data_IF_155285759163
#
_entry.id   IF_155285759163
#
_cell.length_a   1.000
_cell.length_b   1.000
_cell.length_c   1.000
_cell.angle_alpha   90.00
_cell.angle_beta   90.00
_cell.angle_gamma   90.00
#
_symmetry.space_group_name_H-M   'P 1'
#
loop_
_entity.id
_entity.type
_entity.pdbx_description
1 polymer ?
#
# COMPACT_ATOMS: atom_id res chain seq x y z
N UNK A 1 -41.25 -36.74 -58.02
CA UNK A 1 -41.13 -35.48 -58.10
C UNK A 1 -40.90 -34.68 -56.50
N UNK A 2 -40.18 -34.19 -56.29
CA UNK A 2 -40.34 -32.91 -55.07
C UNK A 2 -39.03 -33.27 -54.22
N UNK A 3 -38.03 -32.01 -54.65
CA UNK A 3 -36.79 -31.87 -53.59
C UNK A 3 -37.21 -30.66 -52.81
N UNK A 4 -37.06 -30.69 -51.55
CA UNK A 4 -37.32 -30.05 -50.21
C UNK A 4 -35.89 -29.23 -50.18
N UNK A 5 -35.59 -27.70 -50.37
CA UNK A 5 -34.75 -27.40 -50.16
C UNK A 5 -35.19 -26.71 -48.88
N UNK A 6 -34.05 -27.02 -47.68
CA UNK A 6 -33.96 -26.49 -46.58
C UNK A 6 -33.00 -25.07 -46.50
N UNK A 7 -33.57 -24.13 -46.48
CA UNK A 7 -32.80 -23.11 -46.16
C UNK A 7 -32.70 -22.67 -45.22
N UNK A 8 -30.92 -23.31 -44.49
CA UNK A 8 -30.44 -22.57 -42.82
C UNK A 8 -29.87 -21.09 -43.07
N UNK A 9 -30.78 -19.74 -42.26
CA UNK A 9 -30.22 -19.20 -41.88
C UNK A 9 -29.57 -18.39 -41.01
N UNK A 10 -27.80 -18.71 -41.25
CA UNK A 10 -27.35 -18.31 -40.02
C UNK A 10 -27.64 -16.77 -39.73
N UNK A 11 -28.07 -16.89 -38.34
CA UNK A 11 -28.44 -15.81 -37.46
C UNK A 11 -27.11 -15.63 -36.54
N UNK A 12 -26.33 -14.33 -37.08
CA UNK A 12 -25.27 -13.44 -36.60
C UNK A 12 -25.54 -13.29 -35.48
N UNK A 13 -24.70 -14.10 -34.62
CA UNK A 13 -24.63 -13.71 -32.87
C UNK A 13 -23.33 -12.68 -33.41
N UNK A 14 -24.09 -11.18 -32.69
CA UNK A 14 -22.93 -10.19 -32.19
C UNK A 14 -22.50 -10.63 -31.27
N UNK A 15 -21.22 -10.88 -31.28
CA UNK A 15 -19.93 -10.02 -30.21
C UNK A 15 -19.72 -9.38 -29.40
N UNK A 16 -20.99 -9.35 -28.38
CA UNK A 16 -20.59 -8.16 -27.10
C UNK A 16 -19.15 -8.49 -26.69
N UNK A 17 -18.20 -7.56 -27.28
CA UNK A 17 -16.77 -7.16 -26.69
C UNK A 17 -16.91 -7.15 -24.97
N UNK A 18 -17.12 -8.19 -23.97
CA UNK A 18 -17.07 -7.85 -22.98
C UNK A 18 -15.93 -7.10 -22.45
N UNK A 19 -15.67 -5.80 -22.59
CA UNK A 19 -14.29 -4.76 -22.35
C UNK A 19 -14.11 -5.41 -20.54
N UNK A 20 -12.57 -5.63 -20.20
CA UNK A 20 -13.25 -5.66 -18.74
C UNK A 20 -13.41 -4.66 -17.79
N UNK A 21 -14.68 -4.36 -17.21
CA UNK A 21 -14.56 -3.24 -16.42
C UNK A 21 -13.57 -2.99 -15.30
N UNK A 22 -12.75 -4.08 -14.87
CA UNK A 22 -11.77 -4.14 -14.09
C UNK A 22 -11.10 -3.13 -13.89
N UNK A 23 -10.31 -2.07 -14.73
CA UNK A 23 -9.66 -1.39 -14.86
C UNK A 23 -9.75 0.21 -14.24
N UNK A 24 -11.35 0.61 -14.18
CA UNK A 24 -11.87 1.43 -13.65
C UNK A 24 -11.97 1.36 -12.15
N UNK A 25 -12.54 0.12 -11.78
CA UNK A 25 -12.21 -0.02 -10.06
C UNK A 25 -11.06 0.35 -9.23
N UNK A 26 -10.04 0.10 -10.31
CA UNK A 26 -8.86 0.14 -9.21
C UNK A 26 -8.19 1.81 -9.23
N UNK A 27 -8.92 2.68 -10.65
CA UNK A 27 -8.03 3.86 -10.39
C UNK A 27 -8.86 4.84 -9.65
N UNK A 28 -10.42 4.61 -8.97
CA UNK A 28 -11.50 5.00 -8.31
C UNK A 28 -10.76 4.61 -6.82
N UNK A 29 -10.73 3.36 -6.57
CA UNK A 29 -9.75 2.96 -5.69
C UNK A 29 -8.71 4.50 -5.01
N UNK A 30 -7.49 4.14 -6.04
CA UNK A 30 -6.16 4.68 -6.25
C UNK A 30 -6.39 6.24 -5.63
N UNK A 31 -7.73 6.70 -6.25
CA UNK A 31 -8.12 7.99 -6.44
C UNK A 31 -8.13 8.65 -4.81
N UNK A 32 -9.43 7.13 -3.81
CA UNK A 32 -9.69 7.95 -2.71
C UNK A 32 -8.57 7.26 -1.58
N UNK A 33 -7.64 7.00 -1.93
CA UNK A 33 -6.50 6.44 -0.96
C UNK A 33 -5.37 7.89 -0.88
N UNK A 34 -5.79 8.67 -2.18
CA UNK A 34 -5.04 9.93 -2.45
C UNK A 34 -5.70 11.20 -1.73
N UNK A 35 -6.90 10.92 -1.43
CA UNK A 35 -7.53 11.78 -0.76
C UNK A 35 -7.46 11.91 0.65
N UNK A 36 -8.17 10.67 1.22
CA UNK A 36 -7.72 10.24 2.72
C UNK A 36 -6.31 9.99 3.28
N UNK A 37 -4.93 10.75 2.54
CA UNK A 37 -3.72 10.20 2.98
C UNK A 37 -3.49 10.21 4.31
N UNK A 38 -3.35 9.42 4.91
CA UNK A 38 -2.77 9.48 6.18
C UNK A 38 -1.71 9.17 6.35
N UNK A 39 -0.65 9.90 7.39
CA UNK A 39 0.59 9.70 7.80
C UNK A 39 0.66 8.03 8.74
N UNK A 40 1.82 7.40 8.59
CA UNK A 40 1.63 6.05 9.21
C UNK A 40 0.91 5.77 10.78
N UNK A 41 1.23 7.03 11.59
CA UNK A 41 0.90 7.20 12.91
C UNK A 41 -0.68 7.07 13.04
N UNK A 42 -1.39 8.05 11.78
CA UNK A 42 -2.94 8.60 12.17
C UNK A 42 -3.67 6.97 11.38
N UNK A 43 -2.77 6.57 10.28
CA UNK A 43 -3.27 5.00 9.84
C UNK A 43 -3.32 4.26 10.93
N UNK A 44 -2.80 3.94 11.62
CA UNK A 44 -2.25 3.19 12.93
C UNK A 44 -3.68 3.17 13.68
N UNK A 45 -3.90 4.62 13.79
CA UNK A 45 -5.11 5.34 14.57
C UNK A 45 -6.58 4.85 13.64
N UNK A 46 -6.24 4.98 12.60
CA UNK A 46 -7.67 4.83 11.87
C UNK A 46 -7.86 3.49 11.48
N UNK A 47 -7.13 2.22 11.89
CA UNK A 47 -6.77 0.70 12.14
C UNK A 47 -7.64 0.23 13.31
N UNK A 48 -7.08 1.07 14.50
CA UNK A 48 -8.24 1.03 15.41
C UNK A 48 -9.04 1.42 15.85
N UNK A 49 -9.30 2.54 15.07
CA UNK A 49 -10.84 3.18 15.16
C UNK A 49 -11.35 2.35 14.78
N UNK A 50 -11.88 1.43 13.39
CA UNK A 50 -12.07 0.76 12.57
C UNK A 50 -12.46 -0.73 13.76
N UNK A 51 -11.55 -1.25 13.87
CA UNK A 51 -11.47 -2.30 14.74
C UNK A 51 -12.67 -2.31 15.77
N UNK A 52 -12.58 -1.10 16.63
CA UNK A 52 -13.33 -0.83 17.86
C UNK A 52 -14.47 -1.06 17.33
N UNK A 53 -14.96 0.34 16.09
CA UNK A 53 -16.08 0.83 15.75
C UNK A 53 -17.12 -1.03 15.23
N UNK A 54 -16.14 -1.81 14.56
CA UNK A 54 -16.91 -2.90 14.33
C UNK A 54 -17.14 -3.66 15.37
N UNK A 55 -16.69 -3.90 16.12
CA UNK A 55 -16.65 -4.57 17.72
C UNK A 55 -17.92 -4.01 18.62
N UNK A 56 -18.25 -3.10 18.69
CA UNK A 56 -18.73 -2.16 19.69
C UNK A 56 -20.43 -1.81 18.78
N UNK A 57 -20.50 -1.94 17.65
CA UNK A 57 -21.53 -1.24 16.53
C UNK A 57 -22.09 -2.81 15.69
N UNK A 58 -21.56 -3.61 15.44
CA UNK A 58 -22.01 -4.37 14.66
C UNK A 58 -21.99 -5.73 14.42
N UNK A 59 -21.69 -6.55 15.99
CA UNK A 59 -22.04 -7.85 15.98
C UNK A 59 -23.28 -8.53 16.85
N UNK A 60 -23.52 -9.30 16.29
CA UNK A 60 -24.60 -10.24 16.85
C UNK A 60 -24.33 -11.88 17.23
N UNK A 61 -24.76 -11.92 18.11
CA UNK A 61 -24.86 -11.34 19.14
C UNK A 61 -23.74 -10.21 19.74
N UNK A 62 -24.22 -9.06 20.20
CA UNK A 62 -23.20 -8.08 20.70
C UNK A 62 -22.66 -8.65 21.83
N UNK A 63 -21.02 -7.96 22.07
CA UNK A 63 -20.54 -8.06 23.57
C UNK A 63 -19.30 -9.29 22.77
N UNK A 64 -18.46 -9.09 24.23
CA UNK A 64 -17.14 -9.99 23.88
C UNK A 64 -16.98 -11.69 23.63
N UNK A 65 -18.23 -11.91 23.84
CA UNK A 65 -18.64 -13.53 23.68
C UNK A 65 -19.37 -14.22 22.16
N UNK A 66 -18.93 -12.69 21.44
CA UNK A 66 -19.38 -12.94 20.03
C UNK A 66 -18.16 -13.65 18.88
N UNK A 67 -17.66 -14.07 19.60
CA UNK A 67 -16.21 -14.82 18.26
C UNK A 67 -16.41 -16.06 17.88
N UNK A 68 -16.38 -15.95 17.31
CA UNK A 68 -16.41 -17.53 16.23
C UNK A 68 -14.90 -17.35 16.03
N UNK A 69 -14.73 -18.93 15.52
CA UNK A 69 -12.84 -19.83 15.39
C UNK A 69 -12.60 -18.76 14.04
N UNK A 70 -11.85 -18.45 14.15
CA UNK A 70 -10.94 -18.25 12.85
C UNK A 70 -10.83 -18.94 12.01
N UNK A 71 -11.04 -18.73 10.61
CA UNK A 71 -10.56 -19.71 9.30
C UNK A 71 -9.22 -19.55 8.63
N UNK A 72 -8.30 -18.27 9.29
CA UNK A 72 -7.52 -17.69 8.38
C UNK A 72 -6.02 -18.08 9.00
N UNK A 73 -6.31 -18.00 10.52
CA UNK A 73 -4.85 -18.05 11.18
C UNK A 73 -5.07 -19.06 12.84
N UNK A 74 -4.39 -19.14 13.31
CA UNK A 74 -4.00 -19.70 15.04
C UNK A 74 -3.46 -19.04 15.86
N UNK A 75 -4.01 -19.36 16.88
CA UNK A 75 -3.32 -18.63 17.99
C UNK A 75 -1.61 -19.29 18.76
N UNK A 76 -1.14 -19.18 19.25
CA UNK A 76 0.18 -19.58 20.06
C UNK A 76 0.19 -21.09 20.89
N UNK A 77 -1.22 -21.62 20.63
CA UNK A 77 -1.78 -22.78 21.31
C UNK A 77 -2.23 -24.05 19.84
N UNK A 78 -1.77 -23.61 18.83
CA UNK A 78 -2.26 -23.76 17.48
C UNK A 78 -3.40 -23.83 17.35
N UNK A 79 -4.84 -23.30 18.25
CA UNK A 79 -6.33 -23.33 18.28
C UNK A 79 -6.83 -22.09 17.38
N UNK A 80 -8.06 -22.24 16.87
CA UNK A 80 -8.09 -21.11 15.86
C UNK A 80 -8.38 -20.13 16.64
N UNK A 81 -7.53 -18.82 16.01
CA UNK A 81 -8.00 -17.58 16.68
C UNK A 81 -9.43 -17.11 16.67
N UNK A 82 -9.41 -16.64 17.92
CA UNK A 82 -10.59 -15.77 18.43
C UNK A 82 -11.27 -14.65 17.37
N UNK A 83 -12.04 -14.72 16.19
CA UNK A 83 -12.58 -13.53 15.61
C UNK A 83 -14.12 -12.91 15.72
N UNK A 84 -13.95 -11.90 15.20
CA UNK A 84 -15.73 -11.29 15.26
C UNK A 84 -16.06 -10.99 13.58
N UNK A 85 -17.02 -11.25 13.45
CA UNK A 85 -17.96 -10.73 12.19
C UNK A 85 -18.58 -9.62 12.07
N UNK A 86 -18.36 -8.63 10.97
CA UNK A 86 -19.64 -7.41 11.11
C UNK A 86 -20.78 -8.22 10.48
N UNK A 87 -21.98 -8.02 11.24
CA UNK A 87 -23.02 -8.71 11.03
C UNK A 87 -24.17 -7.89 9.69
N UNK A 88 -23.72 -6.61 9.79
CA UNK A 88 -24.22 -5.45 8.96
C UNK A 88 -23.19 -5.20 8.34
N UNK A 89 -22.96 -5.82 6.67
CA UNK A 89 -22.36 -5.48 5.53
C UNK A 89 -22.31 -3.99 5.04
N UNK A 90 -23.87 -3.17 5.42
CA UNK A 90 -24.23 -2.39 4.55
C UNK A 90 -23.51 -0.77 5.68
N UNK A 91 -23.26 -1.22 7.15
CA UNK A 91 -22.60 -0.30 8.22
C UNK A 91 -21.41 -1.13 8.49
N UNK A 92 -20.24 -1.78 7.71
CA UNK A 92 -19.20 -2.61 8.19
C UNK A 92 -17.97 -1.63 7.90
N UNK A 93 -17.43 -1.67 9.20
CA UNK A 93 -16.10 -0.72 10.01
C UNK A 93 -14.69 -1.08 8.77
N UNK A 94 -14.85 -2.75 8.38
CA UNK A 94 -13.62 -3.61 8.04
C UNK A 94 -13.42 -4.11 6.67
N UNK A 95 -14.59 -4.11 5.81
CA UNK A 95 -14.95 -4.08 4.69
C UNK A 95 -15.08 -5.55 4.20
N UNK A 96 -15.27 -5.86 2.78
CA UNK A 96 -16.03 -7.34 2.03
C UNK A 96 -14.72 -7.34 2.00
N UNK A 97 -13.90 -7.60 1.73
CA UNK A 97 -12.91 -7.84 0.88
C UNK A 97 -11.53 -9.05 2.09
N UNK A 98 -11.83 -8.85 3.06
CA UNK A 98 -12.06 -9.55 4.50
C UNK A 98 -12.82 -10.29 4.70
N UNK A 99 -14.06 -10.86 3.92
CA UNK A 99 -14.99 -11.57 4.77
C UNK A 99 -15.90 -10.61 6.07
N UNK A 100 -15.36 -9.52 6.45
CA UNK A 100 -16.00 -8.50 7.27
C UNK A 100 -15.45 -8.97 8.71
N UNK A 101 -14.00 -9.33 8.71
CA UNK A 101 -13.87 -10.12 10.14
C UNK A 101 -12.67 -9.17 10.36
N UNK A 102 -12.86 -8.79 11.34
CA UNK A 102 -12.74 -7.91 12.33
C UNK A 102 -11.06 -7.68 12.83
N UNK A 103 -10.56 -8.87 13.68
CA UNK A 103 -9.37 -9.03 13.70
C UNK A 103 -8.85 -9.33 12.63
N UNK A 104 -8.78 -10.04 11.91
CA UNK A 104 -7.91 -10.87 10.49
C UNK A 104 -8.03 -9.44 9.90
N UNK A 105 -8.79 -8.13 9.46
CA UNK A 105 -8.84 -6.61 9.01
C UNK A 105 -7.56 -6.25 9.65
N UNK A 106 -7.72 -5.97 10.90
CA UNK A 106 -6.85 -5.81 11.76
C UNK A 106 -5.17 -6.30 11.84
N UNK A 107 -5.42 -7.21 11.77
CA UNK A 107 -3.81 -7.75 11.60
C UNK A 107 -3.36 -7.34 10.48
N UNK A 108 -3.67 -8.02 8.93
CA UNK A 108 -3.19 -7.55 7.74
C UNK A 108 -3.45 -5.97 7.00
N UNK A 109 -3.83 -5.26 8.33
CA UNK A 109 -3.72 -3.35 8.16
C UNK A 109 -2.20 -3.26 9.13
N UNK A 110 -1.87 -4.04 10.34
CA UNK A 110 -1.23 -3.59 10.81
C UNK A 110 0.39 -4.26 11.02
N UNK A 111 0.11 -5.47 10.28
CA UNK A 111 1.48 -6.76 10.51
C UNK A 111 1.60 -7.12 9.31
N UNK A 112 2.98 -7.61 8.85
CA UNK A 112 3.02 -8.44 7.95
C UNK A 112 2.67 -10.19 8.50
N UNK A 113 2.31 -10.56 7.16
CA UNK A 113 1.81 -11.62 7.12
C UNK A 113 2.54 -12.95 7.71
N UNK A 114 1.29 -13.44 9.33
CA UNK A 114 2.19 -14.22 10.47
C UNK A 114 0.80 -15.29 10.31
N UNK A 115 1.50 -16.39 10.27
CA UNK A 115 0.54 -17.58 10.76
C UNK A 115 -0.08 -18.04 11.51
N UNK A 116 0.51 -17.39 12.75
CA UNK A 116 0.20 -17.34 14.33
C UNK A 116 0.43 -16.70 14.61
N UNK A 117 -0.45 -15.71 15.51
CA UNK A 117 -0.75 -14.25 16.39
C UNK A 117 -0.78 -14.65 18.11
N UNK A 118 -0.97 -13.87 18.26
CA UNK A 118 -0.96 -14.20 20.05
C UNK A 118 -2.45 -13.26 20.26
N UNK A 119 -3.46 -14.25 20.78
CA UNK A 119 -4.69 -13.82 20.63
C UNK A 119 -5.16 -13.48 22.44
N UNK A 120 -5.46 -12.01 22.90
CA UNK A 120 -5.53 -12.10 23.99
C UNK A 120 -6.84 -11.07 24.41
N UNK A 121 -7.55 -11.24 25.27
CA UNK A 121 -8.96 -10.81 25.95
C UNK A 121 -8.35 -8.98 26.47
N UNK A 122 -8.57 -8.44 25.75
CA UNK A 122 -8.45 -6.65 26.17
C UNK A 122 -9.21 -6.53 28.02
N UNK A 123 -7.69 -5.95 28.71
CA UNK A 123 -8.00 -5.92 30.17
C UNK A 123 -8.70 -4.21 30.26
N UNK A 124 -8.81 -3.72 29.18
CA UNK A 124 -9.53 -2.28 29.33
C UNK A 124 -10.12 -1.05 28.43
N UNK A 125 -10.38 -0.38 28.49
CA UNK A 125 -10.77 0.36 27.65
C UNK A 125 -12.27 -0.07 27.05
N UNK A 126 -12.89 1.08 25.97
CA UNK A 126 -13.55 0.53 25.34
C UNK A 126 -14.31 -0.85 24.93
N UNK A 127 -13.00 -1.61 24.69
CA UNK A 127 -13.11 -3.09 23.52
C UNK A 127 -12.97 -4.18 25.10
N UNK A 128 -12.58 -3.64 26.46
CA UNK A 128 -12.47 -4.53 27.36
C UNK A 128 -13.33 -5.85 26.59
N UNK A 129 -12.69 -7.01 27.48
CA UNK A 129 -13.05 -8.24 27.43
C UNK A 129 -13.16 -9.16 25.70
N UNK A 130 -12.90 -7.89 24.89
CA UNK A 130 -12.61 -8.74 23.19
C UNK A 130 -11.32 -9.22 22.86
N UNK A 131 -11.29 -9.85 22.53
CA UNK A 131 -10.24 -10.77 21.77
C UNK A 131 -9.53 -9.91 20.78
N UNK A 132 -8.14 -9.77 20.71
CA UNK A 132 -7.42 -8.79 19.96
C UNK A 132 -6.85 -10.19 19.52
N UNK A 133 -5.71 -9.79 18.21
CA UNK A 133 -5.08 -10.24 17.35
C UNK A 133 -3.71 -9.84 17.29
N UNK A 134 -2.77 -9.82 18.31
CA UNK A 134 -1.02 -8.94 18.71
C UNK A 134 -0.29 -9.77 17.95
N UNK A 135 0.80 -8.96 17.44
CA UNK A 135 1.71 -9.64 16.58
C UNK A 135 2.16 -10.85 17.99
N UNK A 136 2.92 -11.78 16.77
CA UNK A 136 3.72 -12.79 17.91
C UNK A 136 5.18 -11.90 18.23
N UNK A 137 5.92 -11.97 19.49
CA UNK A 137 7.34 -11.26 19.37
C UNK A 137 8.32 -10.83 18.07
N UNK A 138 8.17 -11.98 17.38
CA UNK A 138 8.75 -11.78 16.11
C UNK A 138 8.15 -10.83 14.98
N UNK A 139 6.68 -10.91 14.80
CA UNK A 139 6.09 -10.17 13.71
C UNK A 139 6.91 -8.34 13.72
N UNK A 140 6.48 -8.15 12.72
CA UNK A 140 6.92 -6.66 12.78
C UNK A 140 6.01 -5.91 12.16
N UNK A 141 5.74 -4.52 12.57
CA UNK A 141 4.40 -3.52 12.67
C UNK A 141 4.93 -2.99 11.18
N UNK A 142 3.95 -3.17 10.01
CA UNK A 142 4.40 -2.66 8.69
C UNK A 142 4.60 -1.17 9.14
N UNK A 143 5.86 -1.10 8.03
CA UNK A 143 5.91 0.46 8.35
C UNK A 143 4.97 1.24 7.45
N UNK A 144 3.78 0.97 6.87
CA UNK A 144 2.89 1.65 6.27
C UNK A 144 1.90 0.49 6.42
N UNK A 145 1.29 0.91 7.80
CA UNK A 145 -0.26 0.40 8.16
C UNK A 145 -0.89 0.45 6.70
N UNK A 146 -2.27 0.11 6.67
CA UNK A 146 -3.34 0.12 5.78
C UNK A 146 -4.27 0.52 6.84
N UNK A 147 -5.49 1.74 6.04
CA UNK A 147 -6.23 2.21 6.86
C UNK A 147 -7.51 2.07 5.89
N UNK A 148 -8.80 1.84 6.41
CA UNK A 148 -10.08 1.96 5.67
C UNK A 148 -10.62 3.28 5.31
N UNK A 149 -11.04 3.57 4.23
CA UNK A 149 -11.60 4.81 3.49
C UNK A 149 -12.79 4.10 3.27
N UNK A 150 -14.06 5.20 3.69
CA UNK A 150 -15.50 5.05 3.91
C UNK A 150 -16.26 6.13 2.69
N UNK A 151 -17.33 5.44 2.06
CA UNK A 151 -18.06 6.38 1.70
C UNK A 151 -19.94 5.55 1.47
N UNK A 152 -20.48 6.37 1.05
CA UNK A 152 -22.18 6.25 0.97
C UNK A 152 -22.57 5.22 0.19
N UNK A 153 -21.53 4.87 -0.67
CA UNK A 153 -22.12 3.89 -1.62
C UNK A 153 -20.61 3.05 -2.45
N UNK A 154 -21.32 1.70 -2.69
CA UNK A 154 -19.97 0.87 -3.48
C UNK A 154 -20.56 1.51 -5.27
N UNK A 155 -19.62 0.79 -6.23
CA UNK A 155 -18.14 0.70 -5.87
C UNK A 155 -17.76 2.14 -5.16
N UNK A 156 -15.88 1.87 -4.89
CA UNK A 156 -15.08 2.95 -4.40
C UNK A 156 -15.72 3.93 -5.57
N UNK A 157 -15.61 5.36 -5.15
CA UNK A 157 -16.01 6.88 -6.14
C UNK A 157 -17.51 6.90 -5.88
N UNK A 158 -18.17 5.91 -5.99
CA UNK A 158 -19.90 6.25 -6.19
C UNK A 158 -20.47 6.84 -5.59
N UNK A 159 -20.07 7.08 -4.23
CA UNK A 159 -20.30 7.96 -3.00
C UNK A 159 -20.20 9.11 -2.78
N UNK A 160 -20.28 9.41 -1.20
CA UNK A 160 -19.92 10.72 -0.80
C UNK A 160 -19.16 9.88 0.27
N UNK A 161 -17.23 10.79 0.53
CA UNK A 161 -16.30 10.05 1.32
C UNK A 161 -17.23 10.55 2.64
N UNK A 162 -16.65 9.66 3.47
CA UNK A 162 -16.99 9.49 4.70
C UNK A 162 -15.48 9.58 5.63
N UNK A 163 -15.48 10.04 6.80
CA UNK A 163 -14.45 10.22 7.61
C UNK A 163 -15.24 10.09 8.71
N UNK A 164 -13.86 9.25 10.21
CA UNK A 164 -14.14 9.16 11.49
C UNK A 164 -13.80 11.00 11.82
N UNK A 165 -14.33 11.22 13.29
CA UNK A 165 -13.81 12.45 13.81
C UNK A 165 -12.45 12.54 13.74
N UNK A 166 -12.63 14.16 13.41
CA UNK A 166 -10.67 14.26 13.44
C UNK A 166 -9.70 14.01 14.10
N UNK A 167 -10.48 14.00 15.79
CA UNK A 167 -9.92 13.96 17.26
C UNK A 167 -10.57 13.17 18.38
N UNK A 168 -11.63 13.12 18.34
CA UNK A 168 -12.27 11.91 18.89
C UNK A 168 -12.43 10.95 18.43
N UNK A 169 -11.29 9.79 18.53
CA UNK A 169 -11.27 8.34 18.61
C UNK A 169 -12.13 7.74 19.00
N UNK A 170 -12.85 8.22 20.05
CA UNK A 170 -14.09 7.01 20.59
C UNK A 170 -15.26 6.98 19.62
N UNK A 171 -15.44 8.05 18.60
CA UNK A 171 -16.80 7.98 18.32
C UNK A 171 -16.78 7.32 16.82
N UNK A 172 -17.71 6.71 16.64
CA UNK A 172 -17.90 5.41 15.77
C UNK A 172 -18.74 6.38 14.47
N UNK A 173 -18.89 7.27 14.85
CA UNK A 173 -20.00 8.28 13.46
C UNK A 173 -18.98 8.89 12.38
N UNK A 174 -19.46 8.60 11.40
CA UNK A 174 -19.10 9.46 10.13
C UNK A 174 -19.51 10.66 10.03
N UNK A 175 -18.24 11.50 9.02
CA UNK A 175 -18.66 12.73 9.57
C UNK A 175 -18.33 13.34 7.64
N UNK A 176 -18.68 13.97 7.32
CA UNK A 176 -18.60 14.35 5.72
C UNK A 176 -17.60 15.68 5.71
N UNK A 177 -16.53 15.44 4.85
CA UNK A 177 -15.71 16.72 4.53
C UNK A 177 -16.26 17.71 4.07
N UNK A 178 -16.75 19.23 4.49
CA UNK A 178 -17.61 20.18 3.45
C UNK A 178 -16.23 21.13 3.18
N UNK A 179 -15.37 20.94 3.65
CA UNK A 179 -14.41 21.83 3.19
C UNK A 179 -13.38 21.69 2.25
N UNK A 180 -13.25 20.09 2.09
CA UNK A 180 -12.42 19.67 1.01
C UNK A 180 -11.26 19.39 1.85
N UNK A 181 -11.04 19.56 2.77
CA UNK A 181 -9.60 19.48 3.61
C UNK A 181 -9.18 18.01 4.17
N UNK A 182 -9.99 16.76 3.85
CA UNK A 182 -10.25 15.18 4.26
C UNK A 182 -10.11 15.54 5.89
N UNK A 183 -10.97 16.81 6.50
CA UNK A 183 -11.44 16.32 8.06
C UNK A 183 -12.58 16.36 8.06
N UNK A 184 -13.36 15.48 8.71
CA UNK A 184 -14.68 15.34 9.05
C UNK A 184 -15.53 16.18 9.73
N UNK A 185 -15.88 17.21 9.12
CA UNK A 185 -16.48 18.48 9.69
C UNK A 185 -17.80 18.66 10.20
N UNK A 186 -18.70 17.69 9.12
CA UNK A 186 -20.40 17.92 9.29
C UNK A 186 -20.99 15.79 9.26
N UNK A 187 -21.55 15.75 10.88
CA UNK A 187 -21.97 14.80 10.78
C UNK A 187 -22.69 14.35 9.95
N UNK A 188 -22.56 12.29 9.56
CA UNK A 188 -23.15 11.97 8.40
C UNK A 188 -24.48 11.59 9.27
N UNK A 189 -25.48 11.76 8.52
CA UNK A 189 -26.83 11.33 9.47
C UNK A 189 -27.22 9.99 8.35
N UNK A 190 -26.77 9.75 7.50
CA UNK A 190 -27.08 8.28 6.53
C UNK A 190 -26.99 7.36 7.47
N UNK A 191 -27.93 6.26 7.15
CA UNK A 191 -27.77 4.84 7.35
C UNK A 191 -26.75 3.86 7.03
N UNK A 192 -25.88 3.88 6.13
CA UNK A 192 -25.19 2.81 5.01
C UNK A 192 -24.14 3.79 4.72
N UNK A 193 -22.50 2.67 5.14
CA UNK A 193 -21.37 3.25 4.74
C UNK A 193 -20.77 2.01 4.43
N UNK A 194 -19.85 2.24 3.63
CA UNK A 194 -19.32 1.11 3.08
C UNK A 194 -17.66 1.43 3.40
N UNK A 195 -16.76 0.38 3.50
CA UNK A 195 -14.99 0.28 3.21
C UNK A 195 -14.76 0.60 1.74
N UNK A 196 -14.81 1.11 1.21
CA UNK A 196 -14.45 1.14 -0.04
C UNK A 196 -13.02 0.82 -0.49
N UNK A 197 -11.99 0.91 0.08
CA UNK A 197 -10.38 0.87 -0.45
C UNK A 197 -9.82 0.82 0.83
N UNK A 198 -8.98 0.34 0.97
CA UNK A 198 -7.85 -0.16 2.15
C UNK A 198 -6.09 0.72 1.41
N UNK A 199 -5.98 1.76 2.38
CA UNK A 199 -4.74 2.80 1.62
C UNK A 199 -3.69 2.57 1.99
N UNK A 200 -2.34 3.09 1.34
CA UNK A 200 -0.89 3.12 2.08
C UNK A 200 -0.05 4.21 1.60
N UNK A 201 0.70 4.79 2.70
CA UNK A 201 1.13 6.32 2.47
C UNK A 201 2.71 6.68 1.83
N UNK A 202 2.88 6.97 0.60
CA UNK A 202 4.40 7.50 0.08
C UNK A 202 4.57 7.24 -1.41
N UNK A 203 4.76 8.18 -1.69
CA UNK A 203 5.49 8.39 -2.92
C UNK A 203 6.45 9.44 -3.15
N UNK A 204 7.38 9.55 -4.80
CA UNK A 204 8.06 10.45 -5.63
C UNK A 204 7.32 12.04 -5.41
N UNK A 205 8.31 13.27 -5.59
CA UNK A 205 7.70 14.10 -5.99
C UNK A 205 7.84 14.66 -7.25
N UNK A 206 7.01 15.30 -8.08
CA UNK A 206 6.68 15.31 -9.27
C UNK A 206 7.54 15.57 -10.14
N UNK A 207 8.90 15.73 -9.86
CA UNK A 207 9.91 15.92 -10.82
C UNK A 207 11.26 15.24 -10.57
N UNK A 208 10.74 14.32 -9.68
CA UNK A 208 11.55 13.16 -9.54
C UNK A 208 11.93 12.54 -10.44
N UNK A 209 13.24 12.30 -11.32
CA UNK A 209 13.30 11.46 -12.45
C UNK A 209 13.43 9.83 -12.61
N UNK A 210 12.88 9.59 -13.11
CA UNK A 210 12.92 7.90 -12.98
C UNK A 210 13.63 7.27 -14.08
N UNK A 211 14.43 6.48 -14.18
CA UNK A 211 14.99 5.81 -15.61
C UNK A 211 14.23 4.51 -16.42
N UNK A 212 13.65 5.41 -17.58
CA UNK A 212 12.99 4.63 -18.70
C UNK A 212 14.01 3.93 -19.65
N UNK A 213 13.55 3.12 -20.61
CA UNK A 213 14.22 2.71 -21.78
C UNK A 213 14.29 3.42 -22.66
N UNK A 214 13.74 5.03 -22.36
CA UNK A 214 13.87 6.25 -23.46
C UNK A 214 15.24 7.10 -22.67
N UNK A 215 15.24 6.84 -21.32
CA UNK A 215 16.46 7.98 -20.33
C UNK A 215 15.41 8.03 -19.32
N UNK A 216 15.85 9.36 -18.73
CA UNK A 216 15.14 9.54 -17.28
C UNK A 216 13.78 10.85 -17.68
N UNK A 217 12.58 10.60 -17.20
CA UNK A 217 11.68 11.62 -17.09
C UNK A 217 10.97 11.52 -15.96
N UNK A 218 10.74 12.58 -15.95
CA UNK A 218 10.06 13.03 -14.40
C UNK A 218 8.75 12.07 -14.09
N UNK A 219 8.48 11.24 -13.25
CA UNK A 219 7.47 10.51 -12.67
C UNK A 219 6.52 11.35 -13.31
N UNK A 220 6.21 12.81 -12.68
CA UNK A 220 4.61 13.14 -13.25
C UNK A 220 4.69 13.28 -15.05
N UNK A 221 5.65 13.55 -15.51
CA UNK A 221 5.17 13.26 -17.19
C UNK A 221 5.44 11.78 -18.02
N UNK A 222 6.04 11.16 -17.48
CA UNK A 222 6.00 9.22 -17.10
C UNK A 222 4.42 8.95 -16.87
N UNK A 223 3.46 9.55 -16.02
CA UNK A 223 2.33 9.37 -15.52
C UNK A 223 1.16 9.90 -16.71
N UNK A 224 1.66 10.91 -16.82
CA UNK A 224 0.66 11.41 -18.01
C UNK A 224 0.83 11.03 -19.19
N UNK A 225 1.95 10.68 -19.62
CA UNK A 225 2.40 10.12 -21.30
C UNK A 225 1.89 8.60 -21.16
N UNK A 226 2.13 7.96 -19.86
CA UNK A 226 1.75 6.62 -20.02
C UNK A 226 3.05 5.19 -19.92
N UNK A 227 3.99 5.92 -19.31
CA UNK A 227 5.16 5.51 -20.07
C UNK A 227 5.64 3.94 -19.41
N UNK A 228 5.49 3.30 -20.35
CA UNK A 228 5.30 1.62 -20.00
C UNK A 228 6.49 0.75 -19.58
N UNK A 229 8.01 1.32 -20.36
CA UNK A 229 8.78 0.60 -20.12
C UNK A 229 10.21 1.29 -18.87
N UNK A 230 10.34 0.94 -18.23
CA UNK A 230 10.69 1.34 -16.74
C UNK A 230 11.73 0.31 -16.15
N UNK A 231 13.60 1.25 -16.01
CA UNK A 231 14.25 0.32 -15.94
C UNK A 231 14.35 -0.23 -14.56
N UNK A 232 14.69 -1.61 -14.26
CA UNK A 232 15.01 -2.20 -12.73
C UNK A 232 15.75 -3.15 -12.81
N UNK A 233 16.40 -3.43 -11.67
CA UNK A 233 16.83 -4.37 -11.88
C UNK A 233 16.75 -5.66 -12.15
N UNK A 234 17.92 -6.20 -12.71
CA UNK A 234 18.31 -7.98 -12.69
C UNK A 234 17.38 -8.59 -11.73
N UNK A 235 16.81 -10.05 -11.86
CA UNK A 235 16.77 -10.69 -10.71
C UNK A 235 18.02 -11.34 -9.90
N UNK A 236 19.22 -11.31 -10.64
CA UNK A 236 20.64 -11.40 -10.34
C UNK A 236 21.50 -10.47 -10.02
N UNK A 237 20.65 -9.06 -10.23
CA UNK A 237 21.38 -8.31 -9.69
C UNK A 237 21.99 -8.46 -8.21
N UNK A 238 23.48 -8.26 -7.89
CA UNK A 238 24.35 -8.39 -6.56
C UNK A 238 24.84 -6.68 -6.62
N UNK A 239 25.93 -6.87 -5.00
CA UNK A 239 26.46 -5.72 -4.94
C UNK A 239 27.45 -5.44 -6.13
N UNK A 240 28.25 -6.23 -6.25
CA UNK A 240 29.25 -6.49 -7.48
C UNK A 240 29.12 -6.47 -9.29
N UNK A 241 28.01 -6.87 -9.09
CA UNK A 241 27.68 -6.68 -10.67
C UNK A 241 26.04 -5.93 -10.63
N UNK A 242 25.79 -5.05 -10.61
CA UNK A 242 24.82 -4.24 -10.51
C UNK A 242 24.05 -4.01 -12.54
N UNK A 243 23.24 -5.54 -12.87
CA UNK A 243 22.43 -5.29 -13.41
C UNK A 243 21.23 -4.70 -13.71
N UNK A 244 21.06 -3.90 -14.97
CA UNK A 244 19.27 -3.48 -15.23
C UNK A 244 18.89 -4.15 -16.41
N UNK A 245 17.36 -4.77 -16.27
CA UNK A 245 16.58 -4.76 -17.65
C UNK A 245 15.35 -3.61 -17.34
N UNK A 246 14.96 -4.06 -18.85
CA UNK A 246 13.80 -3.20 -19.36
C UNK A 246 12.83 -3.90 -18.74
N UNK A 247 11.74 -3.15 -18.35
CA UNK A 247 10.47 -3.88 -17.81
C UNK A 247 9.14 -3.11 -17.77
N UNK A 248 7.74 -4.07 -17.45
CA UNK A 248 6.60 -3.18 -17.77
C UNK A 248 6.23 -2.40 -16.45
N UNK A 249 5.69 -1.29 -16.91
CA UNK A 249 5.21 -0.71 -15.37
C UNK A 249 3.60 -1.30 -15.59
N UNK A 250 2.85 -1.91 -14.28
CA UNK A 250 2.20 -2.60 -14.16
C UNK A 250 1.15 -1.02 -13.94
N UNK A 251 1.28 -0.54 -12.72
CA UNK A 251 0.60 0.90 -12.59
C UNK A 251 1.33 1.93 -12.03
N UNK A 252 0.89 3.13 -12.11
CA UNK A 252 1.52 4.27 -12.16
C UNK A 252 0.33 4.58 -10.24
N UNK A 253 0.83 4.83 -9.24
CA UNK A 253 -0.39 5.76 -8.50
C UNK A 253 0.59 7.22 -8.31
N UNK A 254 -0.89 8.20 -8.35
CA UNK A 254 -0.28 9.50 -8.29
C UNK A 254 -1.69 10.03 -7.05
N UNK A 255 -1.40 11.39 -7.05
CA UNK A 255 -1.87 12.11 -5.95
C UNK A 255 -3.27 12.57 -7.04
N UNK A 256 -5.00 12.49 -6.37
CA UNK A 256 -5.59 13.04 -7.47
C UNK A 256 -5.82 14.84 -7.18
N UNK A 257 -5.48 15.08 -5.84
CA UNK A 257 -5.60 16.27 -5.71
C UNK A 257 -4.16 17.10 -4.90
N UNK A 258 -3.96 18.36 -5.03
CA UNK A 258 -2.48 18.81 -4.28
C UNK A 258 -3.12 18.65 -3.12
N UNK A 259 -2.03 18.11 -1.98
CA UNK A 259 -2.34 17.86 -0.41
C UNK A 259 -0.68 18.30 0.27
N UNK A 260 -0.54 18.52 1.27
CA UNK A 260 0.96 18.83 1.72
C UNK A 260 1.60 17.48 1.97
N UNK A 261 3.05 17.13 1.66
CA UNK A 261 3.58 15.93 2.22
C UNK A 261 4.55 16.69 2.72
N UNK A 262 5.52 15.83 3.42
CA UNK A 262 6.90 16.04 3.55
C UNK A 262 7.86 15.16 2.89
N UNK A 263 8.65 15.74 2.37
CA UNK A 263 9.41 15.38 1.23
C UNK A 263 11.17 15.89 2.10
N UNK A 264 11.50 14.94 1.98
CA UNK A 264 13.54 14.62 1.73
C UNK A 264 13.84 14.58 0.71
N UNK A 265 15.20 15.90 0.67
CA UNK A 265 16.04 16.21 -0.74
C UNK A 265 17.28 15.71 0.01
N UNK A 266 17.50 14.94 -0.57
CA UNK A 266 18.66 13.93 -0.40
C UNK A 266 19.92 14.27 -1.83
N UNK A 267 20.88 15.42 -1.17
CA UNK A 267 21.99 15.73 -2.11
C UNK A 267 23.73 14.67 -2.16
N UNK A 268 23.84 14.29 -2.63
CA UNK A 268 25.21 13.64 -2.89
C UNK A 268 26.64 14.18 -3.27
N UNK A 269 27.17 14.04 -3.30
CA UNK A 269 28.69 14.46 -3.10
C UNK A 269 29.23 15.12 -4.55
N UNK A 270 28.31 14.45 -5.70
CA UNK A 270 28.73 14.66 -6.95
C UNK A 270 27.67 15.39 -7.60
N UNK A 271 26.71 16.06 -6.75
CA UNK A 271 25.51 16.49 -7.30
C UNK A 271 24.25 15.58 -7.47
N UNK A 272 24.04 14.55 -6.88
CA UNK A 272 23.40 13.92 -7.19
C UNK A 272 22.09 14.33 -6.49
N UNK A 273 20.57 13.80 -6.94
CA UNK A 273 19.82 14.81 -5.86
C UNK A 273 18.47 13.31 -6.46
N UNK A 274 17.61 12.97 -5.05
CA UNK A 274 16.59 12.65 -4.68
C UNK A 274 15.80 13.60 -3.67
N UNK A 275 14.02 13.29 -4.38
CA UNK A 275 13.18 14.32 -3.49
C UNK A 275 12.41 13.37 -3.63
N UNK A 276 11.93 12.72 -2.37
CA UNK A 276 11.29 11.48 -1.50
C UNK A 276 10.03 11.46 -0.62
N UNK A 277 9.51 11.16 -0.41
CA UNK A 277 8.71 11.21 0.78
C UNK A 277 9.67 10.27 1.75
N UNK A 278 9.18 10.16 3.45
CA UNK A 278 9.60 10.57 4.51
C UNK A 278 10.18 8.45 4.39
N UNK A 279 8.75 7.26 4.00
CA UNK A 279 9.11 6.03 3.91
C UNK A 279 9.46 5.71 2.63
N UNK A 280 10.14 6.55 1.52
CA UNK A 280 10.72 6.03 0.20
C UNK A 280 11.82 5.35 0.98
N UNK A 281 11.93 4.00 -0.02
CA UNK A 281 13.03 3.37 0.32
C UNK A 281 14.33 3.26 -0.81
N UNK A 282 14.95 3.49 -0.51
CA UNK A 282 16.62 3.51 -1.25
C UNK A 282 17.56 2.69 -0.58
N UNK A 283 18.55 2.44 -1.64
CA UNK A 283 19.18 1.33 -1.56
C UNK A 283 20.57 2.07 -0.89
N UNK A 284 20.85 1.33 0.42
CA UNK A 284 22.48 1.80 0.81
C UNK A 284 23.72 1.50 0.17
N UNK A 285 24.65 1.91 0.46
CA UNK A 285 26.51 1.50 -0.24
C UNK A 285 26.31 0.03 0.49
N UNK A 286 25.57 -0.60 0.81
CA UNK A 286 25.91 -1.97 2.11
C UNK A 286 24.87 -2.92 1.40
N UNK A 287 23.91 -2.43 -0.03
CA UNK A 287 22.91 -3.25 -0.67
C UNK A 287 21.66 -2.93 0.12
N UNK A 288 21.52 -2.33 1.27
CA UNK A 288 20.35 -2.36 1.73
C UNK A 288 19.21 -1.77 1.63
N UNK A 289 17.81 -1.85 1.84
CA UNK A 289 17.10 -1.16 1.39
C UNK A 289 16.82 -0.39 3.55
N UNK A 290 16.84 1.41 3.49
CA UNK A 290 16.67 1.95 4.00
C UNK A 290 15.53 2.90 3.52
N UNK A 291 14.97 3.85 4.94
CA UNK A 291 14.38 4.78 4.18
C UNK A 291 14.46 6.65 3.95
N UNK A 292 13.91 6.97 3.08
CA UNK A 292 14.54 8.41 2.73
C UNK A 292 14.47 8.94 4.14
N UNK A 293 13.96 9.16 5.49
CA UNK A 293 13.54 9.74 6.57
C UNK A 293 14.92 9.21 7.52
N UNK A 294 15.59 8.52 7.74
CA UNK A 294 16.40 7.58 7.86
C UNK A 294 17.97 7.99 7.51
N UNK A 295 17.66 8.54 6.34
CA UNK A 295 19.56 8.96 5.74
C UNK A 295 19.71 10.29 6.35
N UNK A 296 21.30 9.92 6.61
CA UNK A 296 21.62 11.02 7.59
C UNK A 296 23.02 11.48 6.41
N UNK A 297 23.67 12.92 6.92
CA UNK A 297 24.85 12.92 5.88
C UNK A 297 26.34 12.13 6.37
N UNK A 298 27.03 12.03 5.65
CA UNK A 298 27.96 10.78 5.39
C UNK A 298 27.23 9.37 5.17
N UNK A 299 26.10 9.18 5.15
CA UNK A 299 25.55 8.06 4.47
C UNK A 299 25.91 7.76 3.11
N UNK A 300 25.96 6.27 2.14
CA UNK A 300 26.50 5.95 1.34
C UNK A 300 25.30 5.52 0.41
N UNK A 301 24.95 6.35 -0.75
CA UNK A 301 23.58 5.20 -1.33
C UNK A 301 24.53 4.58 -2.27
N UNK A 302 23.87 3.79 -2.72
CA UNK A 302 24.28 2.82 -4.30
C UNK A 302 23.60 3.67 -5.56
N UNK A 303 24.30 3.79 -6.33
CA UNK A 303 24.02 4.36 -8.28
C UNK A 303 24.00 2.89 -8.81
N UNK A 304 23.19 3.49 -10.39
CA UNK A 304 22.71 2.22 -10.59
C UNK A 304 23.50 1.64 -11.16
N UNK A 305 25.03 1.78 -11.35
CA UNK A 305 26.46 1.81 -11.97
C UNK A 305 26.78 1.01 -10.56
N UNK A 306 26.35 0.71 -9.93
CA UNK A 306 26.89 0.11 -8.40
C UNK A 306 28.11 0.35 -7.78
N UNK A 307 28.23 1.49 -8.39
CA UNK A 307 29.44 2.71 -7.67
C UNK A 307 28.71 3.49 -5.96
N UNK A 308 29.17 3.98 -5.48
CA UNK A 308 29.20 4.75 -4.05
C UNK A 308 28.99 6.11 -4.02
N UNK A 309 27.86 6.52 -3.28
CA UNK A 309 28.10 8.45 -3.62
C UNK A 309 27.88 8.65 -2.20
N UNK A 310 28.50 9.19 -1.12
CA UNK A 310 28.07 10.14 -0.19
C UNK A 310 27.28 11.23 -0.08
N UNK A 311 26.43 10.91 0.79
CA UNK A 311 25.05 12.32 1.09
C UNK A 311 25.76 13.21 1.59
N UNK A 312 25.69 14.58 0.93
CA UNK A 312 26.32 15.28 1.97
C UNK A 312 25.47 16.49 2.11
N UNK A 313 23.86 16.25 1.93
CA UNK A 313 22.71 17.21 2.52
C UNK A 313 21.74 16.10 2.65
N UNK A 314 21.01 16.29 3.44
CA UNK A 314 19.22 15.81 3.88
C UNK A 314 18.66 17.00 4.44
N UNK A 315 17.89 17.24 3.12
CA UNK A 315 16.96 18.73 3.81
C UNK A 315 15.48 18.05 3.94
N UNK A 316 15.09 18.25 5.12
CA UNK A 316 13.39 18.16 5.01
C UNK A 316 12.59 19.39 4.91
N UNK A 317 11.85 19.14 3.93
CA UNK A 317 11.02 20.49 2.98
C UNK A 317 9.34 19.87 3.30
N UNK A 318 8.51 20.68 3.17
CA UNK A 318 6.94 20.34 3.13
C UNK A 318 7.10 20.86 1.39
N UNK A 319 5.64 19.97 1.05
CA UNK A 319 5.42 20.38 -0.63
C UNK A 319 3.84 20.12 -0.61
N UNK A 320 3.42 21.15 -0.84
CA UNK A 320 1.85 21.35 -1.47
C UNK A 320 2.21 20.76 -3.06
N UNK A 321 1.42 19.82 -3.06
CA UNK A 321 1.21 19.11 -4.60
C UNK A 321 1.15 18.05 -4.37
N UNK A 322 0.99 17.36 -6.10
CA UNK A 322 0.67 15.81 -5.99
C UNK A 322 1.81 14.90 -5.67
N UNK A 323 2.15 13.98 -5.06
CA UNK A 323 3.12 12.84 -5.50
C UNK A 323 2.56 12.06 -6.41
N UNK A 324 3.72 11.04 -6.68
CA UNK A 324 3.57 10.10 -7.41
C UNK A 324 4.45 8.48 -7.16
N UNK A 325 3.80 7.49 -7.44
CA UNK A 325 4.26 6.18 -7.28
C UNK A 325 4.33 5.28 -9.00
N UNK A 326 4.98 4.27 -9.01
CA UNK A 326 4.48 3.56 -9.79
C UNK A 326 5.34 2.05 -9.21
N UNK A 327 4.38 0.57 -9.85
CA UNK A 327 4.62 -0.91 -9.55
C UNK A 327 5.10 -1.35 -11.20
N UNK A 328 6.44 -1.85 -10.93
CA UNK A 328 6.73 -3.06 -12.35
C UNK A 328 5.77 -3.98 -11.79
N UNK A 329 5.54 -5.10 -13.43
CA UNK A 329 4.65 -6.22 -13.33
C UNK A 329 5.19 -7.37 -12.72
N UNK A 330 6.65 -7.18 -12.60
CA UNK A 330 7.24 -7.95 -11.63
C UNK A 330 7.04 -8.45 -10.41
N UNK A 331 7.00 -10.16 -9.52
CA UNK A 331 7.17 -9.94 -7.99
C UNK A 331 7.98 -10.26 -7.48
N UNK A 332 9.04 -10.01 -8.29
CA UNK A 332 10.66 -10.52 -7.74
C UNK A 332 11.37 -9.29 -7.19
N UNK A 333 11.83 -9.60 -6.17
CA UNK A 333 11.86 -8.58 -5.02
C UNK A 333 13.43 -7.46 -5.33
N UNK A 334 14.65 -8.00 -5.85
CA UNK A 334 14.90 -7.11 -6.90
C UNK A 334 14.70 -6.28 -7.85
N UNK A 335 13.94 -7.36 -8.89
CA UNK A 335 14.08 -6.28 -10.04
C UNK A 335 12.24 -5.33 -9.33
N UNK A 336 12.14 -5.01 -8.16
CA UNK A 336 11.12 -3.99 -7.91
C UNK A 336 12.13 -2.82 -7.42
N UNK A 337 13.45 -2.73 -7.51
CA UNK A 337 14.54 -2.21 -6.98
C UNK A 337 14.51 -1.21 -8.71
N UNK A 338 14.31 0.12 -8.61
CA UNK A 338 14.22 1.20 -9.93
C UNK A 338 15.52 2.06 -10.01
N UNK A 339 15.61 2.76 -11.09
CA UNK A 339 16.47 3.75 -10.89
C UNK A 339 16.14 4.92 -10.99
N UNK A 340 16.20 5.90 -9.90
CA UNK A 340 16.02 7.39 -9.83
C UNK A 340 16.97 8.86 -9.44
N UNK A 341 17.09 9.08 -10.57
CA UNK A 341 18.33 10.15 -11.02
C UNK A 341 19.68 9.23 -10.34
N UNK A 342 19.45 8.35 -11.15
CA UNK A 342 20.82 7.27 -11.21
C UNK A 342 21.49 6.96 -10.08
N UNK A 343 20.07 6.72 -8.83
CA UNK A 343 20.41 6.01 -7.58
C UNK A 343 19.35 4.47 -7.55
N UNK A 344 19.49 3.96 -7.10
CA UNK A 344 18.69 2.29 -6.80
C UNK A 344 17.60 2.49 -5.20
N UNK A 345 16.72 3.07 -5.79
CA UNK A 345 15.18 3.11 -5.17
C UNK A 345 14.19 1.85 -5.24
N UNK A 346 13.55 1.51 -4.29
CA UNK A 346 12.21 0.36 -4.29
C UNK A 346 10.38 1.27 -4.85
N UNK A 347 10.49 0.05 -5.81
CA UNK A 347 8.97 0.77 -6.42
C UNK A 347 7.89 0.67 -4.91
N UNK A 348 6.72 1.46 -5.62
CA UNK A 348 5.28 0.99 -4.68
C UNK A 348 5.39 -0.68 -4.31
N UNK A 349 5.79 -1.67 -4.92
CA UNK A 349 5.64 -2.83 -4.20
C UNK A 349 6.33 -3.00 -3.52
N UNK A 350 7.51 -2.75 -3.32
CA UNK A 350 8.57 -2.86 -2.64
C UNK A 350 8.31 -2.28 -1.02
N UNK A 351 7.98 -0.85 -1.14
CA UNK A 351 7.07 -0.01 -0.33
C UNK A 351 6.08 -0.28 0.58
N UNK A 352 4.80 -1.30 -0.02
CA UNK A 352 3.91 -2.12 0.13
C UNK A 352 3.36 -2.98 0.53
N UNK A 353 4.17 -4.31 -0.06
CA UNK A 353 4.17 -5.66 0.27
C UNK A 353 5.87 -6.34 0.79
N UNK A 354 6.89 -5.66 -0.04
CA UNK A 354 8.20 -6.30 0.65
C UNK A 354 8.76 -5.37 2.18
N UNK A 355 7.91 -4.42 2.77
CA UNK A 355 8.28 -3.85 3.84
C UNK A 355 9.06 -4.32 5.00
N UNK A 356 8.64 -5.91 5.32
CA UNK A 356 9.81 -6.35 6.21
C UNK A 356 11.19 -7.18 5.63
N UNK A 357 11.36 -6.02 4.30
CA UNK A 357 12.84 -6.48 3.67
C UNK A 357 13.49 -5.09 3.75
N UNK A 358 12.88 -3.88 4.37
CA UNK A 358 13.55 -3.18 5.06
C UNK A 358 14.88 -3.17 6.06
N UNK A 359 15.70 -2.35 5.93
CA UNK A 359 16.84 -2.98 6.61
C UNK A 359 17.53 -4.49 6.26
N UNK A 360 16.94 -5.23 5.72
CA UNK A 360 17.81 -6.56 4.82
C UNK A 360 18.44 -6.25 4.29
N UNK A 361 19.73 -7.03 3.62
CA UNK A 361 20.94 -7.37 2.88
C UNK A 361 19.63 -7.51 1.35
N UNK A 362 19.36 -6.60 0.32
CA UNK A 362 18.88 -7.10 -0.46
C UNK A 362 19.52 -7.45 -2.03
N UNK A 363 21.15 -6.52 -1.92
CA UNK A 363 21.96 -7.14 -3.19
C UNK A 363 22.90 -7.64 -2.02
N UNK A 364 23.06 -8.73 -2.25
CA UNK A 364 24.50 -9.82 -2.06
C UNK A 364 25.47 -9.41 -2.70
N UNK A 365 26.69 -9.73 -1.95
CA UNK A 365 28.04 -10.13 -2.71
C UNK A 365 27.85 -11.00 -3.31
N UNK A 366 28.49 -11.22 -4.61
CA UNK A 366 28.60 -12.73 -5.05
C UNK A 366 29.25 -13.71 -4.42
N UNK A 367 29.33 -14.87 -4.27
CA UNK A 367 29.87 -16.17 -3.69
C UNK A 367 31.08 -15.72 -4.66
N UNK A 368 32.50 -15.58 -4.62
CA UNK A 368 33.63 -15.98 -5.59
C UNK A 368 33.07 -17.80 -6.00
N UNK A 369 33.35 -18.10 -7.20
CA UNK A 369 32.48 -19.21 -7.79
C UNK A 369 33.97 -20.71 -7.09
N UNK A 370 35.27 -19.97 -6.43
CA UNK A 370 36.28 -20.86 -5.67
C UNK A 370 36.04 -21.26 -4.69
N UNK A 371 34.94 -20.38 -4.01
CA UNK A 371 33.80 -21.22 -2.49
C UNK A 371 32.76 -21.96 -2.59
N UNK A 372 32.39 -22.09 -4.15
CA UNK A 372 31.21 -22.81 -3.61
C UNK A 372 31.53 -24.24 -3.91
N UNK A 373 31.02 -25.08 -3.16
CA UNK A 373 31.32 -26.73 -3.17
C UNK A 373 31.27 -27.35 -4.39
N UNK A 374 32.23 -28.12 -4.95
CA UNK A 374 31.72 -28.78 -6.39
C UNK A 374 30.89 -30.25 -6.12
#
# INVERSE_FOLDING_TARGET
>A
MSKSVFRIVLGGAAAIALFPTVAGAQTQQEWRCNIDSLVPSQAIVRAEWARKCGLLNNLVPAGPSAWVPSTTTFDLAFAPAKEYVESNTSRAYTGNSQGYKVNYYYAIAMYDATPILKVEAEAAGPTMGFFKWNPAPSTILRARPLYPTFETSLPAGSGTPLYPHPTDTTDCRFYRDTNMDAKGDTLYTGTSFYVVANCESSCYAPDQELLFSNGSVPISKAVREQQTDILTLTPDATLDDVQLQTNHVYSYTSETRDSEHLLYTITTEHGGKLRLTNEHPVVNSEGRMVRAADLKVDDELLRQDGTRERVVSVEKTTHFGKVYNLRPITRDQVTNVLVAQGFLVGSARYQNEDVGFMNRIILQRSVPEELLPQ
#
